data_IF_823571816582
#
_entry.id   IF_823571816582
#
_cell.length_a   1.000
_cell.length_b   1.000
_cell.length_c   1.000
_cell.angle_alpha   90.00
_cell.angle_beta   90.00
_cell.angle_gamma   90.00
#
_symmetry.space_group_name_H-M   'P 1'
#
loop_
_entity.id
_entity.type
_entity.pdbx_description
1 polymer ?
#
# COMPACT_ATOMS: atom_id res chain seq x y z
N UNK A 1 3.58 -24.86 -7.55
CA UNK A 1 5.47 -25.89 -7.32
C UNK A 1 6.44 -25.12 -6.25
N UNK A 2 6.80 -25.52 -5.62
CA UNK A 2 7.78 -25.02 -5.30
C UNK A 2 8.98 -25.05 -5.98
N UNK A 3 9.41 -23.71 -5.83
CA UNK A 3 10.43 -23.62 -7.36
C UNK A 3 11.87 -22.81 -6.67
N UNK A 4 11.77 -23.03 -5.19
CA UNK A 4 13.18 -22.30 -4.51
C UNK A 4 14.46 -23.10 -4.82
N UNK A 5 14.80 -24.40 -4.71
CA UNK A 5 15.74 -24.93 -5.03
C UNK A 5 16.49 -24.24 -6.54
N UNK A 6 15.60 -24.55 -7.47
CA UNK A 6 15.34 -23.98 -9.21
C UNK A 6 16.00 -22.66 -8.91
N UNK A 7 15.36 -22.14 -8.24
CA UNK A 7 15.95 -20.56 -8.58
C UNK A 7 16.79 -20.23 -7.86
N UNK A 8 17.42 -20.30 -6.66
CA UNK A 8 18.74 -19.80 -5.76
C UNK A 8 19.68 -19.89 -6.68
N UNK A 9 20.02 -20.78 -7.16
CA UNK A 9 21.56 -20.89 -8.23
C UNK A 9 21.81 -19.61 -9.04
N UNK A 10 20.58 -19.24 -9.63
CA UNK A 10 20.34 -17.96 -10.62
C UNK A 10 19.92 -16.93 -10.27
N UNK A 11 19.93 -16.72 -8.81
CA UNK A 11 19.21 -15.64 -7.75
C UNK A 11 20.63 -14.22 -7.94
N UNK A 12 20.42 -13.63 -8.47
CA UNK A 12 21.06 -12.09 -8.13
C UNK A 12 20.39 -11.28 -6.86
N UNK A 13 19.44 -10.60 -7.11
CA UNK A 13 18.47 -9.85 -6.47
C UNK A 13 17.12 -11.02 -5.72
N UNK A 14 17.15 -10.44 -4.32
CA UNK A 14 15.57 -10.41 -3.99
C UNK A 14 14.91 -9.45 -3.54
N UNK A 15 13.64 -8.79 -3.55
CA UNK A 15 13.46 -7.17 -3.18
C UNK A 15 11.91 -7.16 -2.58
N UNK A 16 11.33 -7.17 -1.15
CA UNK A 16 10.03 -7.52 -0.47
C UNK A 16 9.92 -5.87 -0.22
N UNK A 17 9.13 -5.21 -0.50
CA UNK A 17 8.45 -3.84 -0.60
C UNK A 17 6.96 -4.09 0.20
N UNK A 18 6.77 -3.92 1.27
CA UNK A 18 6.22 -3.84 2.09
C UNK A 18 5.52 -2.31 2.27
N UNK A 19 4.12 -1.86 1.11
CA UNK A 19 3.76 -0.70 1.23
C UNK A 19 2.58 -0.12 2.58
N UNK A 20 2.69 0.96 2.64
CA UNK A 20 1.95 1.24 4.13
C UNK A 20 0.43 1.16 3.65
N UNK A 21 0.37 2.44 2.49
CA UNK A 21 -0.92 2.59 2.06
C UNK A 21 -0.60 2.76 0.50
N UNK A 22 -1.95 3.27 -0.52
CA UNK A 22 -2.02 3.45 -1.86
C UNK A 22 -1.57 2.80 -3.03
N UNK A 23 -0.44 2.17 -2.70
CA UNK A 23 0.45 1.64 -3.31
C UNK A 23 -0.06 -0.08 -3.30
N UNK A 24 0.40 -1.35 -3.91
CA UNK A 24 0.55 -2.32 -3.83
C UNK A 24 1.68 -3.18 -3.28
N UNK A 25 1.90 -4.07 -2.61
CA UNK A 25 3.05 -4.49 -2.16
C UNK A 25 4.09 -5.19 -3.45
N UNK A 26 5.16 -5.41 -3.58
CA UNK A 26 5.77 -5.38 -4.42
C UNK A 26 6.77 -6.92 -3.70
N UNK A 27 6.95 -7.50 -4.88
CA UNK A 27 7.81 -8.73 -4.99
C UNK A 27 8.89 -8.29 -6.66
N UNK A 28 10.46 -8.11 -6.22
CA UNK A 28 10.85 -8.06 -7.52
C UNK A 28 11.82 -9.16 -7.03
N UNK A 29 12.63 -9.95 -8.58
CA UNK A 29 13.20 -10.78 -8.49
C UNK A 29 14.46 -10.47 -9.41
N UNK A 30 15.73 -10.63 -9.31
CA UNK A 30 16.58 -10.76 -10.61
C UNK A 30 17.45 -11.84 -10.55
N UNK A 31 17.01 -12.43 -12.20
CA UNK A 31 18.18 -14.35 -12.20
C UNK A 31 18.77 -13.65 -13.03
N UNK A 32 20.09 -14.40 -13.19
CA UNK A 32 21.04 -14.52 -14.10
C UNK A 32 20.47 -15.81 -15.09
N UNK A 33 20.15 -15.74 -16.58
CA UNK A 33 19.99 -16.53 -17.57
C UNK A 33 20.62 -16.68 -18.84
N UNK A 34 21.66 -16.91 -18.38
CA UNK A 34 22.70 -17.13 -19.87
C UNK A 34 22.49 -17.81 -20.87
N UNK A 35 21.34 -19.32 -20.49
CA UNK A 35 21.09 -20.33 -21.29
C UNK A 35 19.30 -19.42 -21.63
N UNK A 36 18.57 -18.58 -21.48
CA UNK A 36 17.44 -18.39 -21.89
C UNK A 36 16.55 -19.24 -20.89
N UNK A 37 16.28 -19.90 -19.78
CA UNK A 37 16.23 -20.68 -19.34
C UNK A 37 15.25 -20.22 -18.69
N UNK A 38 14.62 -19.14 -18.09
CA UNK A 38 14.13 -18.13 -17.12
C UNK A 38 12.77 -17.19 -18.28
N UNK A 39 13.46 -17.08 -19.34
CA UNK A 39 12.71 -16.25 -20.43
C UNK A 39 12.07 -17.14 -21.50
N UNK A 40 12.30 -18.50 -21.45
CA UNK A 40 11.94 -19.32 -21.94
C UNK A 40 10.49 -20.08 -21.31
N UNK A 41 11.61 -21.55 -21.51
CA UNK A 41 10.95 -23.09 -20.52
C UNK A 41 10.76 -22.79 -19.68
N UNK A 42 10.95 -21.69 -18.52
CA UNK A 42 10.45 -21.73 -17.03
C UNK A 42 10.02 -20.37 -16.86
N UNK A 43 9.79 -19.53 -18.37
CA UNK A 43 8.73 -18.12 -17.91
C UNK A 43 7.70 -18.44 -17.52
N UNK A 44 7.49 -17.30 -16.17
CA UNK A 44 5.81 -17.57 -15.60
C UNK A 44 5.25 -16.52 -16.67
N UNK A 45 3.91 -16.54 -17.07
CA UNK A 45 2.82 -16.03 -17.25
C UNK A 45 2.47 -14.57 -16.82
N UNK A 46 1.65 -13.55 -17.04
CA UNK A 46 1.35 -13.02 -16.59
C UNK A 46 0.19 -12.92 -16.23
N UNK A 47 -0.20 -12.90 -14.30
CA UNK A 47 -1.19 -12.78 -13.73
C UNK A 47 -0.94 -14.35 -12.50
N UNK A 48 0.04 -15.33 -13.13
CA UNK A 48 0.59 -16.45 -12.21
C UNK A 48 1.05 -15.73 -10.50
N UNK A 49 0.35 -16.75 -9.64
CA UNK A 49 0.52 -16.68 -8.38
C UNK A 49 2.18 -17.04 -7.76
N UNK A 50 2.85 -16.04 -7.02
CA UNK A 50 3.52 -16.16 -6.26
C UNK A 50 3.75 -15.83 -4.86
N UNK A 51 4.19 -16.99 -4.11
CA UNK A 51 4.20 -16.92 -2.62
C UNK A 51 5.32 -17.10 -2.49
N UNK A 52 5.61 -15.72 -1.53
CA UNK A 52 6.90 -15.30 -1.30
C UNK A 52 7.69 -15.89 0.53
N UNK A 53 8.40 -16.22 0.70
CA UNK A 53 8.61 -16.26 1.91
C UNK A 53 10.20 -16.02 2.03
N UNK A 54 10.61 -15.08 3.21
CA UNK A 54 11.78 -15.19 3.92
C UNK A 54 11.78 -15.90 4.55
N UNK A 55 13.59 -16.04 4.82
CA UNK A 55 13.71 -17.14 6.31
C UNK A 55 15.03 -16.32 6.65
N UNK A 56 15.36 -16.75 8.13
CA UNK A 56 16.31 -15.88 8.37
C UNK A 56 17.25 -17.08 9.16
N UNK A 57 17.28 -18.01 8.30
CA UNK A 57 17.93 -19.52 8.41
C UNK A 57 19.07 -19.69 8.03
N UNK A 58 20.83 -20.21 8.05
CA UNK A 58 21.01 -20.78 7.71
C UNK A 58 20.85 -21.73 6.60
N UNK A 59 21.90 -21.97 6.03
CA UNK A 59 22.16 -23.06 5.00
C UNK A 59 22.07 -24.64 5.46
N UNK A 60 22.35 -24.61 7.21
CA UNK A 60 22.66 -25.73 7.92
C UNK A 60 21.13 -25.54 9.01
N UNK A 61 20.61 -24.60 9.33
CA UNK A 61 19.93 -24.38 10.07
C UNK A 61 18.70 -23.58 9.96
N UNK A 62 16.62 -24.16 10.34
CA UNK A 62 16.16 -23.49 9.49
C UNK A 62 15.69 -22.54 10.70
N UNK A 63 15.66 -20.90 10.23
CA UNK A 63 15.69 -19.92 11.14
C UNK A 63 13.77 -19.69 11.13
N UNK A 64 13.34 -18.72 11.32
CA UNK A 64 12.40 -18.06 11.54
C UNK A 64 11.96 -17.76 10.01
N UNK A 65 10.60 -17.77 9.79
CA UNK A 65 10.20 -17.36 8.52
C UNK A 65 9.08 -16.29 8.80
N UNK A 66 9.51 -15.44 7.48
CA UNK A 66 8.33 -14.76 7.22
C UNK A 66 7.90 -14.44 5.90
N UNK A 67 6.40 -14.84 6.17
CA UNK A 67 5.52 -15.21 4.66
C UNK A 67 5.47 -13.55 4.20
N UNK A 68 5.55 -13.39 2.98
CA UNK A 68 5.66 -12.11 2.59
C UNK A 68 4.41 -11.56 1.90
N UNK A 69 3.29 -12.68 1.74
CA UNK A 69 2.40 -12.43 1.00
C UNK A 69 2.17 -13.69 -0.44
N UNK A 70 1.32 -12.93 -1.06
CA UNK A 70 0.64 -13.54 -2.06
C UNK A 70 1.08 -12.64 -3.52
N UNK A 71 1.55 -12.65 -3.91
CA UNK A 71 1.44 -11.73 -5.36
C UNK A 71 1.57 -12.24 -6.71
N UNK A 72 0.73 -11.28 -7.67
CA UNK A 72 0.35 -12.36 -8.87
C UNK A 72 1.46 -11.07 -10.09
N UNK A 73 2.40 -12.16 -10.94
CA UNK A 73 3.22 -11.56 -11.78
C UNK A 73 2.72 -10.62 -13.10
N UNK A 74 2.87 -9.41 -13.00
CA UNK A 74 3.13 -8.20 -13.38
C UNK A 74 3.58 -8.01 -14.89
N UNK A 75 4.94 -7.70 -14.35
CA UNK A 75 5.72 -7.18 -15.58
C UNK A 75 7.28 -8.77 -15.53
N UNK A 76 7.33 -8.76 -16.67
CA UNK A 76 8.64 -9.78 -17.09
C UNK A 76 9.92 -8.29 -18.03
N UNK A 77 11.02 -8.60 -17.77
CA UNK A 77 11.78 -8.30 -18.30
C UNK A 77 13.26 -8.90 -18.44
N UNK A 78 13.29 -8.89 -20.05
CA UNK A 78 14.69 -9.71 -20.21
C UNK A 78 15.46 -8.22 -20.74
N UNK A 79 17.18 -8.73 -20.22
CA UNK A 79 18.17 -7.85 -20.67
C UNK A 79 19.22 -8.05 -20.84
N UNK A 80 20.37 -8.05 -21.27
CA UNK A 80 21.40 -8.68 -21.76
C UNK A 80 22.67 -7.50 -22.61
N UNK A 81 23.79 -8.09 -22.91
CA UNK A 81 24.91 -8.82 -21.47
C UNK A 81 25.48 -8.69 -21.20
N UNK A 82 25.63 -9.50 -19.90
CA UNK A 82 24.78 -10.71 -19.40
C UNK A 82 23.48 -10.62 -19.57
N UNK A 83 23.02 -11.57 -20.30
CA UNK A 83 21.28 -11.90 -19.98
C UNK A 83 21.06 -12.11 -18.40
N UNK A 84 19.93 -11.27 -18.28
CA UNK A 84 19.32 -10.95 -16.87
C UNK A 84 18.07 -11.06 -17.02
N UNK A 85 17.08 -11.80 -16.30
CA UNK A 85 15.61 -11.74 -16.01
C UNK A 85 14.73 -11.56 -14.80
N UNK A 86 14.53 -9.99 -14.69
CA UNK A 86 13.59 -9.66 -13.76
C UNK A 86 11.95 -9.99 -13.94
N UNK A 87 11.69 -10.21 -13.05
CA UNK A 87 10.32 -10.40 -12.51
C UNK A 87 9.82 -9.54 -11.77
N UNK A 88 8.81 -8.16 -11.87
CA UNK A 88 7.74 -7.87 -10.86
C UNK A 88 6.52 -8.53 -10.79
N UNK A 89 6.15 -8.48 -9.12
CA UNK A 89 4.97 -8.81 -9.04
C UNK A 89 4.67 -7.91 -7.22
N UNK A 90 3.17 -7.84 -7.88
CA UNK A 90 2.03 -7.87 -7.22
C UNK A 90 1.68 -7.99 -6.44
N UNK A 91 0.70 -7.50 -5.30
CA UNK A 91 0.01 -8.02 -4.18
C UNK A 91 -1.67 -8.51 -4.55
N UNK A 92 -1.65 -7.12 -5.43
CA UNK A 92 -2.77 -6.88 -6.12
C UNK A 92 -3.20 -7.74 -7.58
N UNK A 93 -4.19 -8.40 -7.59
CA UNK A 93 -4.33 -9.44 -8.69
C UNK A 93 -4.82 -8.31 -9.86
N UNK A 94 -3.76 -8.26 -11.24
CA UNK A 94 -4.18 -7.40 -12.12
C UNK A 94 -5.44 -7.45 -13.04
N UNK A 95 -6.04 -8.35 -12.74
CA UNK A 95 -7.27 -8.61 -13.18
C UNK A 95 -8.48 -8.58 -12.42
N UNK A 96 -8.36 -7.99 -11.33
CA UNK A 96 -9.24 -7.91 -9.95
C UNK A 96 -10.42 -6.82 -11.41
N UNK A 97 -11.70 -6.76 -11.32
CA UNK A 97 -12.43 -6.19 -11.42
C UNK A 97 -12.42 -4.64 -10.87
N UNK A 98 -11.58 -4.31 -9.64
CA UNK A 98 -11.52 -3.67 -8.50
C UNK A 98 -10.48 -2.48 -8.99
N UNK A 99 -9.71 -2.83 -9.96
CA UNK A 99 -8.47 -2.00 -10.77
C UNK A 99 -9.16 -1.29 -11.88
N UNK A 100 -9.92 -1.84 -12.82
CA UNK A 100 -9.84 -2.22 -14.29
C UNK A 100 -11.44 -1.78 -14.40
N UNK A 101 -12.37 -2.37 -14.43
CA UNK A 101 -13.43 -1.91 -14.33
C UNK A 101 -13.82 -0.86 -14.20
N UNK A 102 -14.41 -0.16 -15.26
CA UNK A 102 -14.86 1.34 -14.98
C UNK A 102 -16.12 1.66 -14.55
N UNK A 103 -16.96 1.97 -13.49
CA UNK A 103 -17.95 1.47 -13.45
C UNK A 103 -18.49 3.32 -13.44
N UNK A 104 -19.83 3.26 -13.50
CA UNK A 104 -20.80 4.52 -13.11
C UNK A 104 -22.45 4.10 -12.68
N UNK A 105 -22.08 4.65 -11.49
CA UNK A 105 -23.06 4.15 -9.97
C UNK A 105 -23.60 5.21 -9.49
N UNK A 106 -24.69 5.48 -9.06
CA UNK A 106 -24.34 6.45 -7.27
C UNK A 106 -25.06 5.56 -6.48
N UNK A 107 -24.57 6.59 -5.10
CA UNK A 107 -25.06 6.02 -4.26
C UNK A 107 -25.53 6.75 -3.50
N UNK A 108 -27.06 6.92 -2.62
CA UNK A 108 -27.47 7.12 -1.75
C UNK A 108 -27.95 6.91 -0.64
N UNK A 109 -27.64 8.39 0.76
CA UNK A 109 -27.94 7.89 1.87
C UNK A 109 -26.78 7.27 2.42
N UNK A 110 -25.21 7.20 2.32
CA UNK A 110 -24.46 5.95 2.46
C UNK A 110 -23.45 6.43 3.17
N UNK A 111 -22.46 5.54 3.37
CA UNK A 111 -21.07 5.67 4.13
C UNK A 111 -20.00 5.35 3.55
N UNK A 112 -18.82 5.65 3.92
CA UNK A 112 -17.15 5.12 3.41
C UNK A 112 -17.48 3.45 3.52
N UNK A 113 -17.53 3.23 4.96
CA UNK A 113 -17.55 1.79 5.34
C UNK A 113 -18.66 1.30 4.77
N UNK A 114 -19.78 1.68 4.18
CA UNK A 114 -20.82 0.75 3.59
C UNK A 114 -21.05 0.89 1.98
N UNK A 115 -20.03 1.62 1.35
CA UNK A 115 -19.80 1.50 0.31
C UNK A 115 -18.65 0.87 -0.24
N UNK A 116 -17.57 0.51 0.31
CA UNK A 116 -16.12 -0.29 0.78
C UNK A 116 -16.67 -1.86 0.98
N UNK A 117 -17.68 -2.07 1.97
CA UNK A 117 -18.28 -3.57 2.44
C UNK A 117 -18.70 -4.13 1.02
N UNK A 118 -19.64 -2.77 0.62
CA UNK A 118 -19.99 -3.21 -0.81
C UNK A 118 -19.47 -4.15 -2.02
N UNK A 119 -18.20 -2.71 -2.00
CA UNK A 119 -17.52 -3.04 -3.04
C UNK A 119 -16.54 -4.66 -2.92
N UNK A 120 -15.93 -5.21 -1.41
CA UNK A 120 -15.06 -5.93 -0.66
C UNK A 120 -15.74 -7.05 -1.15
N UNK A 121 -17.59 -7.16 -0.94
CA UNK A 121 -18.07 -8.61 -1.31
C UNK A 121 -17.66 -8.72 -2.83
N UNK A 122 -18.06 -7.89 -3.74
CA UNK A 122 -18.26 -7.61 -5.35
C UNK A 122 -16.72 -8.40 -5.82
N UNK A 123 -15.85 -7.88 -5.21
CA UNK A 123 -14.42 -8.18 -5.08
C UNK A 123 -14.03 -9.84 -4.41
N UNK A 124 -14.69 -9.95 -3.77
CA UNK A 124 -14.66 -11.59 -2.98
C UNK A 124 -13.59 -11.35 -1.87
N UNK A 125 -13.32 -10.23 -0.89
CA UNK A 125 -12.07 -10.16 0.01
C UNK A 125 -12.80 -9.40 1.40
N UNK A 126 -12.09 -9.64 2.20
CA UNK A 126 -12.76 -9.25 3.31
C UNK A 126 -12.60 -7.66 3.46
N UNK A 127 -13.39 -6.88 4.53
CA UNK A 127 -13.24 -5.48 4.59
C UNK A 127 -12.81 -5.58 5.90
N UNK A 128 -11.41 -5.01 6.41
CA UNK A 128 -11.14 -4.04 7.73
C UNK A 128 -11.48 -2.63 7.72
N UNK A 129 -12.09 -2.31 8.65
CA UNK A 129 -12.56 -0.70 8.81
C UNK A 129 -12.22 -0.47 10.13
N UNK A 130 -11.05 0.09 10.59
CA UNK A 130 -10.18 0.79 11.41
C UNK A 130 -9.81 2.21 11.17
N UNK A 131 -11.21 2.95 11.30
CA UNK A 131 -11.21 4.59 11.77
C UNK A 131 -12.37 4.58 13.12
N UNK A 132 -12.05 5.74 13.50
CA UNK A 132 -12.65 6.13 14.26
C UNK A 132 -14.22 6.99 13.82
N UNK A 133 -14.11 7.51 13.07
CA UNK A 133 -15.63 7.85 12.35
C UNK A 133 -15.56 6.88 10.96
N UNK A 134 -16.93 7.34 10.66
CA UNK A 134 -17.67 6.46 9.42
C UNK A 134 -18.11 8.05 8.50
N UNK A 135 -17.44 8.53 7.23
CA UNK A 135 -18.21 9.60 6.85
C UNK A 135 -19.28 8.92 6.06
N UNK A 136 -20.07 10.30 6.47
CA UNK A 136 -21.79 9.75 5.53
C UNK A 136 -21.59 10.38 4.55
N UNK A 137 -22.50 10.60 3.28
CA UNK A 137 -22.73 11.39 1.91
C UNK A 137 -24.17 11.01 2.07
N UNK A 138 -24.94 12.12 1.67
CA UNK A 138 -26.32 12.37 1.11
C UNK A 138 -26.51 11.51 -0.19
N UNK A 139 -25.10 11.74 -0.81
CA UNK A 139 -24.92 11.54 -2.64
C UNK A 139 -24.14 11.35 -2.48
N UNK A 140 -23.43 10.20 -3.61
CA UNK A 140 -21.87 9.89 -3.97
C UNK A 140 -22.20 9.27 -4.94
N UNK A 141 -21.36 10.13 -6.16
CA UNK A 141 -21.28 9.81 -7.63
C UNK A 141 -20.33 8.97 -7.78
N UNK A 142 -20.05 7.66 -8.32
CA UNK A 142 -18.90 7.06 -8.88
C UNK A 142 -19.01 7.31 -10.73
N UNK A 143 -18.21 7.99 -11.31
CA UNK A 143 -18.48 8.14 -13.07
C UNK A 143 -17.05 8.01 -13.67
N UNK A 144 -17.57 6.71 -14.57
CA UNK A 144 -16.11 6.25 -15.30
C UNK A 144 -14.85 5.85 -14.20
N UNK A 145 -15.09 5.61 -12.97
CA UNK A 145 -14.18 5.36 -12.47
C UNK A 145 -14.19 4.03 -11.85
N UNK A 146 -13.10 3.48 -11.35
CA UNK A 146 -12.72 1.68 -10.93
C UNK A 146 -13.45 2.21 -9.24
N UNK A 147 -13.47 0.91 -8.93
CA UNK A 147 -13.68 0.67 -7.49
C UNK A 147 -12.55 0.79 -6.38
N UNK A 148 -11.56 0.75 -7.12
CA UNK A 148 -10.27 1.14 -6.54
C UNK A 148 -10.06 2.34 -6.33
N UNK A 149 -10.25 3.10 -7.80
CA UNK A 149 -10.07 4.57 -7.18
C UNK A 149 -11.44 5.62 -6.30
N UNK A 150 -12.21 4.51 -6.97
CA UNK A 150 -13.25 5.46 -5.68
C UNK A 150 -13.21 5.56 -4.33
N UNK A 151 -12.43 4.08 -3.64
CA UNK A 151 -12.28 3.39 -2.35
C UNK A 151 -11.00 4.68 -2.07
N UNK A 152 -10.29 4.86 -2.75
CA UNK A 152 -8.78 5.64 -2.98
C UNK A 152 -9.38 7.16 -2.54
N UNK A 153 -10.23 7.72 -3.49
CA UNK A 153 -10.19 9.22 -3.23
C UNK A 153 -11.48 9.64 -2.25
N UNK A 154 -12.31 8.45 -1.81
CA UNK A 154 -12.74 8.51 -0.54
C UNK A 154 -12.36 8.64 0.51
N UNK A 155 -10.87 7.72 0.90
CA UNK A 155 -10.56 7.70 2.15
C UNK A 155 -9.55 8.58 1.97
N UNK A 156 -8.98 9.32 1.08
CA UNK A 156 -8.22 10.61 1.34
C UNK A 156 -8.86 11.66 1.36
N UNK A 157 -9.79 12.04 0.91
CA UNK A 157 -10.76 13.07 1.22
C UNK A 157 -11.48 12.83 2.77
N UNK A 158 -11.37 11.49 3.42
CA UNK A 158 -11.44 11.32 4.83
C UNK A 158 -10.07 11.53 5.90
N UNK A 159 -8.53 11.73 4.77
CA UNK A 159 -8.11 11.49 6.10
C UNK A 159 -7.48 10.01 6.26
N UNK A 160 -7.93 9.34 5.83
CA UNK A 160 -7.65 8.02 6.15
C UNK A 160 -7.03 6.78 5.01
N UNK A 161 -6.04 6.10 5.24
CA UNK A 161 -5.47 5.36 4.56
C UNK A 161 -5.89 3.91 3.68
N UNK A 162 -5.80 3.50 3.01
CA UNK A 162 -6.26 2.52 1.90
C UNK A 162 -5.35 1.49 1.79
N UNK A 163 -5.37 0.32 2.12
CA UNK A 163 -4.46 -0.67 1.85
C UNK A 163 -5.11 -2.11 1.39
N UNK A 164 -4.84 -2.55 0.08
CA UNK A 164 -5.70 -3.30 -0.51
C UNK A 164 -4.49 -4.79 -1.23
N UNK A 165 -4.51 -6.07 -0.46
CA UNK A 165 -3.91 -6.84 -0.88
C UNK A 165 -4.96 -8.00 -1.25
N UNK A 166 -4.52 -9.36 -1.55
CA UNK A 166 -5.54 -10.69 -2.86
C UNK A 166 -6.59 -10.96 -1.40
N UNK A 167 -6.21 -10.65 -0.03
CA UNK A 167 -7.15 -11.30 1.07
C UNK A 167 -8.29 -10.56 1.51
N UNK A 168 -7.77 -8.98 1.73
CA UNK A 168 -8.55 -7.76 1.87
C UNK A 168 -8.11 -6.69 1.66
N UNK A 169 -9.24 -5.66 1.92
CA UNK A 169 -9.39 -3.85 1.55
C UNK A 169 -9.66 -4.02 3.14
N UNK A 170 -8.55 -2.82 3.62
CA UNK A 170 -8.30 -2.43 5.01
C UNK A 170 -8.13 -0.41 4.63
N UNK A 171 -9.32 -0.23 5.09
CA UNK A 171 -9.36 1.29 5.48
C UNK A 171 -8.69 1.60 7.24
N UNK A 172 -8.34 2.43 7.29
CA UNK A 172 -7.41 2.64 8.73
C UNK A 172 -7.15 4.20 9.17
N UNK A 173 -7.19 4.52 10.40
CA UNK A 173 -6.54 6.34 10.58
C UNK A 173 -5.36 6.21 11.22
N UNK A 174 -4.28 6.35 9.79
CA UNK A 174 -2.87 6.45 10.09
C UNK A 174 -2.57 7.40 11.81
N UNK A 175 -3.33 8.51 12.11
CA UNK A 175 -2.81 9.40 12.99
C UNK A 175 -3.42 8.73 14.57
N UNK A 176 -4.27 7.88 14.28
CA UNK A 176 -4.57 6.60 15.28
C UNK A 176 -3.45 5.80 15.51
N UNK A 177 -3.25 4.90 14.75
CA UNK A 177 -1.82 4.04 14.84
C UNK A 177 -0.56 5.00 15.46
N UNK A 178 -0.24 5.82 15.01
CA UNK A 178 0.99 6.80 15.19
C UNK A 178 0.60 7.31 16.92
N UNK A 179 -0.04 7.42 17.62
CA UNK A 179 -0.23 7.61 18.87
C UNK A 179 -0.44 6.53 19.70
N UNK A 180 -0.65 5.45 19.19
CA UNK A 180 -0.18 3.95 20.26
C UNK A 180 1.33 3.40 20.38
N UNK A 181 1.88 2.79 21.59
CA UNK A 181 3.14 2.76 21.64
C UNK A 181 3.22 1.61 20.22
N UNK A 182 4.83 1.92 20.29
CA UNK A 182 5.64 0.84 18.93
C UNK A 182 5.81 0.11 19.42
N UNK A 183 5.78 -1.02 18.45
CA UNK A 183 6.20 -2.47 18.75
C UNK A 183 7.43 -2.88 18.64
N UNK A 184 8.32 -2.20 18.07
CA UNK A 184 9.45 -1.73 18.24
C UNK A 184 10.61 -0.92 18.22
N UNK A 185 11.71 -0.89 18.85
CA UNK A 185 12.59 0.65 18.75
C UNK A 185 13.98 0.07 18.15
N UNK A 186 13.97 0.76 17.20
CA UNK A 186 15.43 0.61 16.33
C UNK A 186 16.23 1.42 16.60
N UNK A 187 17.45 1.82 17.63
CA UNK A 187 18.19 2.14 18.29
C UNK A 187 19.57 2.66 17.46
N UNK A 188 20.02 3.38 16.89
CA UNK A 188 21.47 3.45 16.42
C UNK A 188 22.40 3.24 17.49
N UNK A 189 23.62 2.45 16.48
CA UNK A 189 24.83 1.61 17.47
C UNK A 189 24.18 0.78 18.51
N UNK A 190 22.81 0.38 19.12
CA UNK A 190 22.74 -0.81 20.05
C UNK A 190 21.91 -1.67 19.02
N UNK A 191 21.15 -1.54 17.91
CA UNK A 191 20.42 -2.26 16.96
C UNK A 191 21.33 -2.33 16.11
N UNK A 192 21.49 -3.78 15.11
CA UNK A 192 21.94 -4.09 13.92
C UNK A 192 21.66 -3.49 13.00
N UNK A 193 21.83 -2.37 12.88
CA UNK A 193 21.64 -1.22 11.95
C UNK A 193 22.79 -0.91 10.91
N UNK A 194 22.40 -1.50 9.14
CA UNK A 194 23.72 -1.23 8.55
C UNK A 194 23.88 0.04 8.38
N UNK A 195 22.85 0.62 7.82
CA UNK A 195 22.79 2.15 7.07
C UNK A 195 21.46 2.51 7.60
N UNK A 196 21.67 3.95 7.28
CA UNK A 196 20.39 4.85 7.61
C UNK A 196 20.61 5.88 6.79
N UNK A 197 19.17 6.56 6.17
CA UNK A 197 19.37 7.66 5.43
C UNK A 197 17.75 8.34 6.08
N UNK A 198 18.06 9.16 6.35
CA UNK A 198 17.22 10.73 6.69
C UNK A 198 16.98 11.79 5.71
N UNK A 199 15.89 12.03 4.98
CA UNK A 199 15.35 12.90 4.29
C UNK A 199 14.12 13.53 4.67
N UNK A 200 14.17 15.28 4.42
CA UNK A 200 13.57 15.82 4.88
C UNK A 200 13.25 17.05 3.98
N UNK A 201 11.80 17.33 3.34
CA UNK A 201 11.85 18.39 2.09
C UNK A 201 10.23 18.93 2.84
N UNK A 202 10.96 20.78 2.52
CA UNK A 202 9.99 21.72 3.03
C UNK A 202 9.05 22.10 1.90
N UNK A 203 9.27 21.24 0.75
CA UNK A 203 8.58 22.05 -0.64
C UNK A 203 7.09 21.51 -0.33
N UNK A 204 6.70 20.81 0.02
CA UNK A 204 5.49 20.48 0.42
C UNK A 204 4.75 21.13 1.44
N UNK A 205 5.58 21.57 2.63
CA UNK A 205 5.03 21.94 3.64
C UNK A 205 4.17 23.50 4.05
N UNK A 206 2.98 23.40 4.23
CA UNK A 206 1.75 24.68 4.70
C UNK A 206 1.90 24.71 5.79
N UNK A 207 1.52 26.42 6.00
CA UNK A 207 1.41 26.80 7.10
C UNK A 207 -0.05 26.65 7.77
N UNK A 208 -0.71 26.74 6.59
CA UNK A 208 -2.25 26.59 6.69
C UNK A 208 -2.81 26.30 5.56
N UNK A 209 -4.16 25.80 5.94
CA UNK A 209 -5.28 24.78 4.58
C UNK A 209 -6.52 26.06 4.84
N UNK A 210 -7.10 26.88 3.83
CA UNK A 210 -8.45 27.46 4.12
C UNK A 210 -9.30 26.94 3.37
N UNK A 211 -10.13 26.39 3.60
CA UNK A 211 -11.74 25.51 3.06
C UNK A 211 -12.64 26.64 2.82
N UNK A 212 -12.97 26.98 1.56
CA UNK A 212 -14.36 27.74 1.44
C UNK A 212 -15.55 26.71 0.69
N UNK A 213 -16.54 26.47 1.71
CA UNK A 213 -17.67 26.71 0.60
C UNK A 213 -19.00 26.77 1.21
N UNK A 214 -20.41 26.22 -0.14
CA UNK A 214 -21.63 27.43 -0.15
C UNK A 214 -22.45 26.31 0.12
N UNK A 215 -23.06 26.25 1.02
CA UNK A 215 -24.69 25.09 1.47
C UNK A 215 -25.61 25.45 1.30
N UNK A 216 -26.06 25.17 -0.11
CA UNK A 216 -26.81 25.00 -0.75
C UNK A 216 -28.29 25.37 -0.27
N UNK A 217 -28.18 24.75 0.84
CA UNK A 217 -29.82 24.41 1.78
C UNK A 217 -30.27 25.85 2.00
N UNK A 218 -29.86 27.11 2.22
CA UNK A 218 -29.45 28.36 3.02
C UNK A 218 -29.66 29.07 1.56
N UNK A 219 -31.17 29.70 2.09
CA UNK A 219 -31.24 30.94 0.46
C UNK A 219 -30.88 31.71 1.21
N UNK A 220 -30.28 32.00 2.63
CA UNK A 220 -29.76 33.63 2.76
C UNK A 220 -28.24 33.92 2.12
N UNK A 221 -27.37 35.14 1.79
CA UNK A 221 -26.49 34.82 1.90
C UNK A 221 -25.75 34.79 2.91
N UNK A 222 -25.22 34.21 3.33
CA UNK A 222 -24.21 33.85 4.47
C UNK A 222 -23.26 33.97 3.99
N UNK A 223 -22.14 34.86 5.04
CA UNK A 223 -20.73 35.09 4.34
C UNK A 223 -20.11 33.41 4.71
N UNK A 224 -19.25 33.62 3.91
CA UNK A 224 -18.54 32.50 3.24
C UNK A 224 -17.43 31.94 4.69
N UNK A 225 -18.42 31.05 5.30
CA UNK A 225 -17.70 30.37 6.24
C UNK A 225 -16.56 29.78 6.03
N UNK A 226 -15.27 30.29 6.61
CA UNK A 226 -13.76 29.65 6.35
C UNK A 226 -13.92 28.45 7.98
N UNK A 227 -13.11 27.73 7.78
CA UNK A 227 -12.56 26.91 8.88
C UNK A 227 -10.93 27.13 8.63
N UNK A 228 -10.04 27.31 9.11
CA UNK A 228 -8.74 27.12 8.92
C UNK A 228 -8.41 26.20 9.67
N UNK A 229 -8.00 24.71 8.86
CA UNK A 229 -7.20 23.89 9.41
C UNK A 229 -6.13 24.11 9.57
N UNK A 230 -5.47 24.34 10.97
CA UNK A 230 -4.10 23.95 10.98
C UNK A 230 -3.61 22.64 10.47
N UNK A 231 -2.77 22.67 9.81
CA UNK A 231 -2.15 21.39 8.97
C UNK A 231 -0.87 21.20 10.96
N UNK A 232 -1.15 20.67 11.06
CA UNK A 232 -0.38 19.93 12.58
C UNK A 232 1.00 20.76 12.38
N UNK A 233 1.09 21.46 13.38
CA UNK A 233 2.36 22.12 13.40
C UNK A 233 3.10 20.85 13.83
N UNK A 234 4.17 20.51 13.35
CA UNK A 234 5.08 18.95 13.73
C UNK A 234 6.08 20.23 14.58
N UNK A 235 5.26 19.86 16.17
CA UNK A 235 6.13 20.09 17.00
C UNK A 235 7.42 19.46 17.08
N UNK A 236 8.57 20.21 16.80
CA UNK A 236 10.04 19.40 16.74
C UNK A 236 10.12 19.34 18.41
N UNK A 237 9.13 17.77 18.61
CA UNK A 237 9.72 16.94 19.75
C UNK A 237 10.63 16.22 19.11
N UNK A 238 11.80 17.17 20.02
CA UNK A 238 13.23 16.19 20.75
C UNK A 238 13.61 15.07 19.37
N UNK A 239 14.21 15.87 18.19
CA UNK A 239 14.96 15.06 17.43
C UNK A 239 15.98 14.21 17.61
N UNK A 240 16.09 13.47 18.90
CA UNK A 240 17.38 12.36 19.16
C UNK A 240 17.54 11.58 17.79
N UNK A 241 18.65 12.08 16.99
CA UNK A 241 18.62 11.05 15.82
C UNK A 241 18.84 9.77 15.99
N UNK A 242 19.09 9.40 16.98
CA UNK A 242 19.25 7.85 17.32
C UNK A 242 18.37 7.35 17.76
N UNK A 243 16.90 7.38 17.68
CA UNK A 243 15.71 6.54 18.37
C UNK A 243 15.11 7.08 16.90
N UNK A 244 14.54 5.41 15.98
CA UNK A 244 13.35 5.87 14.95
C UNK A 244 12.23 5.00 15.69
N UNK A 245 11.53 5.29 15.39
CA UNK A 245 10.40 4.33 16.32
C UNK A 245 9.67 3.95 15.03
N UNK A 246 9.22 2.82 14.69
CA UNK A 246 8.15 1.97 13.83
C UNK A 246 7.33 1.78 14.62
N UNK A 247 6.46 1.95 14.18
CA UNK A 247 4.67 1.57 14.15
C UNK A 247 4.34 0.26 13.62
N UNK A 248 4.51 -1.08 13.66
CA UNK A 248 3.49 -1.83 12.76
C UNK A 248 2.22 -2.13 12.61
N UNK A 249 1.95 -2.37 11.67
CA UNK A 249 0.17 -2.22 11.43
C UNK A 249 -0.15 -3.87 11.45
#
# INVERSE_FOLDING_TARGET
KDVTEDLLPDLLSFAYRDRESAEADELSLTLKDPEGKWASRWKPEGGEVVRAYLSAGTVTAAGPELFCGTFFVDTLRVSGAPRVFELTALSVPLNTAIRKKMKTRAWEKTSLKAVASVIAKEAGVKLLFDAAEDPKYDRLDQTKESDLALLLRLSDESGYSLKVTDERIVIFDQAYYEKKSPIATVTLGVSQVLSWEFETSQGETYKSCRVSWRDPKQKKKQKAGGYDFYLRKIEKKDTNPAVMTYTAI
#
